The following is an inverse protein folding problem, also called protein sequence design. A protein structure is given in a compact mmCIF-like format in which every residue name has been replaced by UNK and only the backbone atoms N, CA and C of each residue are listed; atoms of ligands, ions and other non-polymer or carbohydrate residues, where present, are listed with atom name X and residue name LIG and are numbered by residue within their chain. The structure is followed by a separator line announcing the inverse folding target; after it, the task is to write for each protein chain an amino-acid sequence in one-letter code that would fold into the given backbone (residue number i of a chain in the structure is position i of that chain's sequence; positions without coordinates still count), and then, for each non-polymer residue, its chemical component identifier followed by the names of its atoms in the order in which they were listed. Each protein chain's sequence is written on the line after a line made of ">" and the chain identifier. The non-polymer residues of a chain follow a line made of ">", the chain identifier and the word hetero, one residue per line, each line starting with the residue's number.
data_IF_776796157294
#
_entry.id   IF_776796157294
#
_cell.length_a   1.000
_cell.length_b   1.000
_cell.length_c   1.000
_cell.angle_alpha   90.00
_cell.angle_beta   90.00
_cell.angle_gamma   90.00
#
_symmetry.space_group_name_H-M   'P 1'
#
loop_
_entity.id
_entity.type
_entity.pdbx_description
1 polymer ?
#
# COMPACT_ATOMS: atom_id res chain seq x y z
N UNK A 1 -28.41 -4.51 -7.59
CA UNK A 1 -26.75 -3.61 -8.13
C UNK A 1 -26.47 -3.17 -6.62
N UNK A 2 -25.32 -3.53 -6.16
CA UNK A 2 -24.67 -3.63 -4.84
C UNK A 2 -24.28 -1.84 -4.46
N UNK A 3 -25.22 -1.89 -3.55
CA UNK A 3 -25.18 -0.36 -3.10
C UNK A 3 -23.75 -0.10 -3.04
N UNK A 4 -23.50 1.51 -3.32
CA UNK A 4 -21.73 1.87 -3.26
C UNK A 4 -21.68 2.24 -2.11
N UNK A 5 -20.75 1.70 -1.83
CA UNK A 5 -20.05 2.11 -0.05
C UNK A 5 -19.78 3.59 -0.04
N UNK A 6 -20.64 4.04 0.45
CA UNK A 6 -20.55 6.09 1.06
C UNK A 6 -19.48 6.40 1.82
N UNK A 7 -18.39 5.37 2.59
CA UNK A 7 -17.21 5.33 3.26
C UNK A 7 -16.07 5.77 2.99
N UNK A 8 -15.56 7.11 3.23
CA UNK A 8 -13.88 7.12 2.95
C UNK A 8 -12.98 6.02 3.73
N UNK A 9 -13.25 5.39 4.26
CA UNK A 9 -12.57 4.31 4.60
C UNK A 9 -11.71 3.38 3.93
N UNK A 10 -10.29 3.50 3.10
CA UNK A 10 -9.55 2.65 2.07
C UNK A 10 -8.43 2.09 2.39
N UNK A 11 -8.42 0.51 2.69
CA UNK A 11 -8.11 -0.66 2.62
C UNK A 11 -7.05 -0.28 1.69
N UNK A 12 -5.85 0.24 2.21
CA UNK A 12 -4.60 0.04 1.30
C UNK A 12 -3.87 -0.81 0.87
N UNK A 13 -3.97 -2.06 1.05
CA UNK A 13 -3.38 -3.26 0.99
C UNK A 13 -4.49 -4.66 0.83
N UNK A 14 -4.96 -4.66 -0.50
CA UNK A 14 -5.39 -6.28 -0.49
C UNK A 14 -4.94 -7.05 -1.72
N UNK A 15 -4.53 -8.14 -1.99
CA UNK A 15 -4.07 -8.91 -2.76
C UNK A 15 -5.15 -9.91 -2.84
N UNK A 16 -6.22 -10.02 -4.35
CA UNK A 16 -6.71 -10.76 -4.96
C UNK A 16 -6.55 -10.95 -6.19
N UNK A 17 -5.22 -11.41 -6.43
CA UNK A 17 -4.17 -11.66 -7.79
C UNK A 17 -3.78 -13.30 -7.67
N UNK A 18 -4.25 -14.10 -6.62
CA UNK A 18 -3.56 -15.28 -6.78
C UNK A 18 -4.51 -16.36 -7.54
N UNK A 19 -5.45 -16.07 -7.98
CA UNK A 19 -6.39 -16.47 -8.59
C UNK A 19 -7.41 -16.34 -9.55
N UNK A 20 -7.54 -14.82 -9.70
CA UNK A 20 -9.05 -14.05 -10.29
C UNK A 20 -9.90 -14.70 -9.99
N UNK A 21 -10.36 -15.28 -8.76
CA UNK A 21 -11.11 -16.15 -8.23
C UNK A 21 -12.57 -15.46 -7.71
N UNK A 22 -13.41 -15.28 -8.37
CA UNK A 22 -14.36 -14.50 -8.26
C UNK A 22 -15.15 -14.77 -6.84
N UNK A 23 -14.85 -15.70 -6.55
CA UNK A 23 -15.12 -16.07 -4.96
C UNK A 23 -14.81 -14.96 -3.78
N UNK A 24 -13.15 -14.99 -4.07
CA UNK A 24 -12.46 -14.20 -3.40
C UNK A 24 -12.70 -12.64 -3.23
N UNK A 25 -13.04 -12.37 -4.75
CA UNK A 25 -13.73 -10.82 -4.48
C UNK A 25 -15.18 -10.77 -3.53
N UNK A 26 -16.02 -11.84 -3.93
CA UNK A 26 -17.14 -11.71 -3.32
C UNK A 26 -16.86 -12.15 -2.00
N UNK A 27 -16.09 -12.53 -1.38
CA UNK A 27 -15.71 -12.32 0.09
C UNK A 27 -15.01 -11.46 0.59
N UNK A 28 -14.42 -10.64 -0.44
CA UNK A 28 -13.68 -9.35 0.26
C UNK A 28 -14.70 -8.16 0.52
N UNK A 29 -15.54 -8.08 -0.90
CA UNK A 29 -16.93 -7.11 -1.05
C UNK A 29 -17.71 -7.46 0.57
N UNK A 30 -17.94 -8.30 1.08
CA UNK A 30 -18.59 -8.36 1.82
C UNK A 30 -17.83 -8.10 3.27
N UNK A 31 -16.94 -8.45 3.39
CA UNK A 31 -15.58 -7.89 4.15
C UNK A 31 -15.91 -6.52 4.34
N UNK A 32 -15.59 -6.01 3.19
CA UNK A 32 -15.99 -4.38 3.03
C UNK A 32 -17.13 -3.55 3.74
N UNK A 33 -18.10 -3.88 2.95
CA UNK A 33 -19.71 -4.19 3.87
C UNK A 33 -19.53 -3.84 4.87
N UNK A 34 -19.54 -4.75 5.55
CA UNK A 34 -19.38 -5.34 6.95
C UNK A 34 -18.63 -4.67 7.69
N UNK A 35 -17.16 -4.02 7.38
CA UNK A 35 -16.30 -3.03 7.86
C UNK A 35 -16.40 -1.76 7.63
N UNK A 36 -17.62 -1.34 6.66
CA UNK A 36 -17.94 -0.09 6.65
C UNK A 36 -16.46 0.69 5.57
N UNK A 37 -15.76 -0.47 5.02
CA UNK A 37 -14.76 0.07 4.10
C UNK A 37 -15.34 0.85 2.45
N UNK A 38 -15.04 1.69 2.15
CA UNK A 38 -15.60 2.32 0.90
C UNK A 38 -14.56 2.23 0.21
N UNK A 39 -13.28 1.93 -0.43
CA UNK A 39 -12.33 1.99 -1.33
C UNK A 39 -11.12 1.17 -1.07
N UNK A 40 -10.71 0.49 -2.09
CA UNK A 40 -9.60 -0.09 -1.66
C UNK A 40 -8.52 -0.02 -2.83
N UNK A 41 -7.02 -0.12 -2.53
CA UNK A 41 -5.84 -0.41 -3.17
C UNK A 41 -5.63 -2.27 -3.64
N UNK A 42 -5.75 -2.61 -4.49
CA UNK A 42 -5.33 -3.71 -5.18
C UNK A 42 -3.83 -4.00 -5.55
N UNK A 43 -3.29 -4.99 -5.08
CA UNK A 43 -2.01 -4.78 -5.07
C UNK A 43 -1.69 -6.43 -5.37
N UNK A 44 -0.31 -6.26 -6.56
CA UNK A 44 -0.39 -7.39 -7.54
C UNK A 44 0.66 -8.48 -6.02
N UNK A 45 0.22 -9.23 -6.38
CA UNK A 45 1.00 -10.43 -5.33
C UNK A 45 2.62 -10.62 -6.23
N UNK A 46 3.80 -10.91 -5.73
CA UNK A 46 4.82 -11.34 -5.62
C UNK A 46 4.86 -12.59 -6.90
N UNK A 47 4.08 -13.32 -6.69
CA UNK A 47 3.44 -15.05 -6.96
C UNK A 47 3.18 -14.81 -8.50
N UNK A 48 2.44 -13.38 -8.66
CA UNK A 48 2.07 -13.42 -10.18
C UNK A 48 3.09 -12.78 -11.38
N UNK A 49 4.36 -11.88 -10.69
CA UNK A 49 5.17 -10.97 -11.07
C UNK A 49 4.71 -10.34 -12.15
N UNK A 50 4.68 -10.19 -13.30
CA UNK A 50 4.30 -8.71 -13.91
C UNK A 50 3.25 -9.27 -14.85
N UNK A 51 2.58 -10.68 -14.61
CA UNK A 51 1.21 -10.89 -15.17
C UNK A 51 0.23 -9.78 -14.47
N UNK A 52 -0.37 -9.06 -14.97
CA UNK A 52 -1.22 -8.15 -13.92
C UNK A 52 -2.89 -8.07 -14.18
N UNK A 53 -2.47 -9.34 -14.95
CA UNK A 53 -4.01 -9.78 -15.43
C UNK A 53 -4.83 -9.75 -14.11
N UNK A 54 -5.03 -10.38 -12.96
CA UNK A 54 -6.35 -10.79 -11.94
C UNK A 54 -6.04 -9.71 -11.46
N UNK A 55 -5.40 -8.29 -11.17
CA UNK A 55 -5.29 -7.59 -10.75
C UNK A 55 -5.79 -6.25 -11.28
N UNK A 56 -5.88 -6.41 -12.45
CA UNK A 56 -6.50 -5.44 -13.49
C UNK A 56 -7.91 -5.64 -13.58
N UNK A 57 -8.18 -7.26 -13.89
CA UNK A 57 -9.78 -7.45 -13.56
C UNK A 57 -10.25 -7.50 -12.14
N UNK A 58 -9.31 -7.44 -10.71
CA UNK A 58 -10.37 -6.75 -9.64
C UNK A 58 -10.49 -5.43 -9.49
N UNK A 59 -9.33 -4.78 -10.00
CA UNK A 59 -9.69 -3.39 -9.98
C UNK A 59 -10.94 -2.55 -10.75
N UNK A 60 -11.08 -2.99 -11.89
CA UNK A 60 -12.40 -2.80 -13.13
C UNK A 60 -13.31 -3.45 -12.34
N UNK A 61 -13.31 -4.79 -11.57
CA UNK A 61 -14.68 -5.48 -11.27
C UNK A 61 -15.04 -4.46 -9.83
N UNK A 62 -14.31 -3.60 -8.98
CA UNK A 62 -14.38 -2.64 -8.29
C UNK A 62 -14.89 -1.43 -8.48
N UNK A 63 -14.70 -1.19 -9.52
CA UNK A 63 -14.78 0.55 -10.25
C UNK A 63 -13.68 1.84 -9.38
N UNK A 64 -14.85 2.85 -9.79
CA UNK A 64 -13.99 3.80 -9.13
C UNK A 64 -13.84 3.85 -7.97
N UNK A 65 -13.57 2.95 -7.15
CA UNK A 65 -13.47 3.15 -5.67
C UNK A 65 -12.19 2.18 -5.31
N UNK A 66 -11.80 1.86 -6.61
CA UNK A 66 -10.22 0.85 -6.62
C UNK A 66 -9.59 1.76 -6.97
N UNK A 67 -8.46 1.55 -6.81
CA UNK A 67 -6.56 1.82 -7.39
C UNK A 67 -6.23 0.35 -7.29
N UNK A 68 -4.77 0.22 -8.35
CA UNK A 68 -4.17 -0.70 -8.42
C UNK A 68 -2.98 -0.49 -8.16
N UNK A 69 -1.71 -1.31 -7.73
CA UNK A 69 -0.62 -1.50 -7.60
C UNK A 69 0.39 -2.24 -8.26
N UNK A 70 1.39 -2.39 -8.99
CA UNK A 70 1.37 -3.62 -10.17
C UNK A 70 2.64 -3.89 -10.21
N UNK A 71 3.43 -4.73 -10.83
CA UNK A 71 4.78 -5.15 -10.99
C UNK A 71 4.78 -5.40 -12.33
N UNK A 72 6.14 -3.85 -12.65
CA UNK A 72 6.13 -3.96 -14.31
C UNK A 72 7.33 -4.64 -14.76
N UNK A 73 7.33 -4.73 -15.89
CA UNK A 73 8.17 -5.56 -17.03
C UNK A 73 9.16 -4.67 -16.83
N UNK A 74 10.92 -5.39 -17.16
CA UNK A 74 11.83 -3.78 -17.33
C UNK A 74 11.66 -2.90 -18.51
N UNK A 75 11.01 -3.78 -19.84
CA UNK A 75 10.95 -2.95 -20.88
C UNK A 75 9.65 -2.28 -21.15
N UNK A 76 8.88 -2.12 -19.89
CA UNK A 76 7.84 -1.37 -20.01
C UNK A 76 7.84 -0.04 -20.96
N UNK A 77 6.83 0.09 -21.74
CA UNK A 77 6.98 1.32 -22.58
C UNK A 77 5.97 2.13 -22.21
N UNK A 78 6.18 3.92 -22.18
CA UNK A 78 5.49 4.91 -21.69
C UNK A 78 3.57 5.11 -22.09
N UNK A 79 3.88 4.37 -23.05
CA UNK A 79 2.57 3.82 -23.59
C UNK A 79 1.71 3.11 -22.81
N UNK A 80 2.43 2.02 -22.47
CA UNK A 80 1.56 0.79 -21.40
C UNK A 80 1.52 1.13 -20.15
N UNK A 81 2.36 1.90 -19.96
CA UNK A 81 2.28 3.05 -18.32
C UNK A 81 1.02 3.56 -18.55
N UNK A 82 0.71 4.20 -19.91
CA UNK A 82 -0.45 5.29 -19.87
C UNK A 82 -1.83 4.16 -20.17
N UNK A 83 -1.54 3.39 -20.53
CA UNK A 83 -2.53 2.34 -20.93
C UNK A 83 -3.05 1.32 -19.43
N UNK A 84 -2.17 1.63 -18.56
CA UNK A 84 -2.35 0.64 -16.75
C UNK A 84 -2.81 2.45 -15.94
N UNK A 85 -2.41 3.65 -16.63
CA UNK A 85 -2.96 4.47 -15.59
C UNK A 85 -4.62 4.76 -15.96
N UNK A 86 -5.10 4.60 -17.13
CA UNK A 86 -6.46 4.79 -17.93
C UNK A 86 -7.51 3.99 -16.85
N UNK A 87 -6.94 2.35 -16.50
CA UNK A 87 -7.32 0.73 -15.82
C UNK A 87 -7.17 1.17 -14.66
N UNK A 88 -6.94 2.61 -13.95
CA UNK A 88 -7.00 2.99 -12.42
C UNK A 88 -5.72 2.15 -11.67
N UNK A 89 -4.62 1.84 -12.19
CA UNK A 89 -3.46 1.68 -11.56
C UNK A 89 -2.37 3.16 -11.57
N UNK A 90 -1.76 3.60 -10.11
CA UNK A 90 -1.17 4.37 -9.76
C UNK A 90 -0.07 4.25 -8.95
N UNK A 91 1.00 2.88 -9.01
CA UNK A 91 2.15 2.88 -8.21
C UNK A 91 2.39 1.62 -9.39
N UNK A 92 4.01 1.02 -8.84
CA UNK A 92 4.29 -0.12 -8.87
C UNK A 92 5.04 -0.44 -8.02
N UNK A 93 5.06 -1.89 -7.64
CA UNK A 93 5.06 -2.67 -6.73
C UNK A 93 6.96 -3.02 -6.51
N UNK A 94 7.55 -3.02 -5.71
CA UNK A 94 8.71 -3.36 -6.05
C UNK A 94 9.48 -4.13 -4.70
N UNK A 95 9.92 -5.52 -4.78
CA UNK A 95 10.50 -6.38 -3.73
C UNK A 95 11.68 -6.27 -3.80
N UNK A 96 12.36 -5.84 -2.41
CA UNK A 96 13.98 -5.74 -2.69
C UNK A 96 14.17 -7.33 -2.00
N UNK A 97 15.12 -7.40 -2.78
CA UNK A 97 15.91 -8.83 -2.75
C UNK A 97 15.10 -9.75 -4.09
N UNK A 98 13.72 -9.41 -4.67
CA UNK A 98 13.25 -10.39 -5.33
C UNK A 98 13.65 -9.69 -6.64
N UNK A 99 13.15 -9.80 -7.74
CA UNK A 99 13.36 -9.77 -9.23
C UNK A 99 13.91 -8.35 -9.87
N UNK A 100 13.32 -7.99 -8.85
CA UNK A 100 13.67 -6.03 -8.84
C UNK A 100 15.27 -5.72 -8.27
N UNK A 101 16.16 -4.91 -9.34
CA UNK A 101 16.99 -4.28 -9.07
C UNK A 101 17.03 -2.87 -8.28
N UNK A 102 17.86 -2.77 -7.47
CA UNK A 102 18.04 -1.20 -6.81
C UNK A 102 17.97 -0.14 -7.85
N UNK A 103 18.84 -0.50 -8.87
CA UNK A 103 18.99 0.12 -10.67
C UNK A 103 17.99 0.01 -11.50
N UNK A 104 17.08 -0.83 -11.38
CA UNK A 104 16.08 -0.71 -12.19
C UNK A 104 15.08 0.24 -11.42
N UNK A 105 15.14 -0.09 -10.10
CA UNK A 105 13.77 0.56 -9.38
C UNK A 105 14.10 2.54 -10.11
N UNK A 106 15.93 2.86 -9.97
CA UNK A 106 15.94 4.12 -10.09
C UNK A 106 15.73 4.84 -11.40
N UNK A 107 15.87 3.59 -12.57
CA UNK A 107 15.34 4.21 -13.73
C UNK A 107 13.53 3.96 -13.89
N UNK A 108 13.43 3.46 -12.87
CA UNK A 108 11.71 3.55 -13.66
C UNK A 108 11.03 4.13 -12.61
N UNK A 109 11.70 4.64 -11.36
CA UNK A 109 11.09 5.98 -10.10
C UNK A 109 10.38 7.37 -11.15
N UNK A 110 11.40 7.85 -12.08
CA UNK A 110 11.56 9.37 -12.59
C UNK A 110 9.83 9.00 -13.15
N UNK A 111 9.82 7.97 -14.54
CA UNK A 111 9.00 7.59 -15.14
C UNK A 111 7.20 7.52 -14.19
N UNK A 112 7.35 6.69 -13.24
CA UNK A 112 5.96 6.88 -12.56
C UNK A 112 5.97 8.36 -11.71
N UNK A 113 6.80 9.18 -11.38
CA UNK A 113 6.91 9.86 -10.95
C UNK A 113 6.25 11.26 -11.43
N UNK A 114 6.28 11.04 -12.76
CA UNK A 114 5.98 12.30 -14.54
C UNK A 114 4.21 12.04 -14.31
N UNK A 115 4.18 10.38 -13.95
CA UNK A 115 2.88 10.24 -14.02
C UNK A 115 1.68 10.72 -12.47
N UNK A 116 2.14 10.76 -11.43
CA UNK A 116 2.05 11.39 -10.15
C UNK A 116 1.55 9.86 -9.51
N UNK A 117 2.29 8.64 -10.26
CA UNK A 117 2.31 7.72 -9.39
C UNK A 117 3.63 7.32 -8.47
N UNK A 118 3.55 6.23 -7.38
CA UNK A 118 4.13 6.10 -6.50
C UNK A 118 4.76 4.26 -6.23
N UNK A 119 6.16 4.30 -6.15
CA UNK A 119 6.74 3.40 -5.53
C UNK A 119 6.28 2.95 -4.39
N UNK A 120 5.94 1.45 -4.33
CA UNK A 120 5.36 0.66 -3.43
C UNK A 120 6.35 -0.62 -2.84
N UNK A 121 7.77 -0.14 -1.57
CA UNK A 121 8.91 -0.75 -1.91
C UNK A 121 8.74 -1.92 -0.60
N UNK A 122 8.93 -3.16 -0.64
CA UNK A 122 8.15 -4.29 -0.18
C UNK A 122 9.81 -5.13 0.69
N UNK A 123 10.19 -4.82 1.56
CA UNK A 123 11.60 -5.30 1.89
C UNK A 123 11.14 -5.78 3.39
N UNK A 124 12.33 -6.28 3.88
CA UNK A 124 12.60 -7.02 5.63
C UNK A 124 13.32 -5.42 6.29
N UNK A 125 12.65 -5.26 7.61
CA UNK A 125 13.07 -4.05 8.07
C UNK A 125 14.45 -3.99 8.70
N UNK A 126 15.22 -5.08 8.84
CA UNK A 126 16.48 -4.98 8.90
C UNK A 126 17.22 -4.78 7.93
N UNK A 127 16.87 -4.47 6.74
CA UNK A 127 17.32 -3.96 5.55
C UNK A 127 17.42 -2.34 5.57
N UNK A 128 16.44 -2.00 6.46
CA UNK A 128 16.31 -0.77 6.29
C UNK A 128 17.08 0.52 6.69
N UNK A 129 18.70 -0.09 7.44
CA UNK A 129 19.48 1.41 7.87
C UNK A 129 20.18 1.39 6.53
N UNK A 130 20.60 0.06 5.45
CA UNK A 130 21.32 0.13 4.44
C UNK A 130 20.55 1.14 3.06
N UNK A 131 18.88 1.08 3.16
CA UNK A 131 17.80 1.36 2.35
C UNK A 131 17.96 2.93 2.29
N UNK A 132 17.60 3.89 3.82
CA UNK A 132 17.71 4.96 3.90
C UNK A 132 18.22 6.06 3.11
N UNK A 133 19.35 6.21 2.78
CA UNK A 133 19.81 7.12 1.84
C UNK A 133 19.21 6.96 0.61
N UNK A 134 19.32 5.68 -0.01
CA UNK A 134 18.86 4.95 -1.46
C UNK A 134 17.21 5.39 -1.47
N UNK A 135 16.61 5.15 -0.30
CA UNK A 135 14.84 5.56 -0.66
C UNK A 135 14.42 7.04 -0.61
N UNK A 136 15.24 7.77 0.32
CA UNK A 136 14.86 9.20 -0.01
C UNK A 136 15.78 9.86 -1.34
N UNK A 137 16.55 8.94 -2.12
CA UNK A 137 17.09 9.34 -3.13
C UNK A 137 15.92 9.04 -4.73
N UNK A 138 15.32 7.90 -4.54
CA UNK A 138 13.58 7.80 -5.24
C UNK A 138 12.89 9.23 -5.19
N UNK A 139 12.74 9.72 -6.73
CA UNK A 139 11.98 10.75 -7.08
C UNK A 139 10.60 9.98 -7.12
N UNK A 140 9.72 10.89 -6.28
CA UNK A 140 8.27 10.86 -5.75
C UNK A 140 7.72 10.37 -4.51
N UNK A 141 6.76 9.81 -4.43
CA UNK A 141 6.29 9.02 -3.84
C UNK A 141 6.83 7.65 -3.43
N UNK A 142 7.11 7.28 -2.16
CA UNK A 142 7.77 6.23 -1.92
C UNK A 142 6.62 5.46 -0.75
N UNK A 143 6.13 4.41 -0.91
CA UNK A 143 5.15 3.93 -0.05
C UNK A 143 6.05 2.38 0.76
N UNK A 144 6.39 2.63 1.80
CA UNK A 144 6.77 1.49 2.68
C UNK A 144 6.37 0.45 3.28
N UNK A 145 5.94 -0.92 2.62
CA UNK A 145 5.54 -2.08 3.24
C UNK A 145 6.52 -2.79 3.63
N UNK A 146 6.66 -2.86 4.63
CA UNK A 146 7.65 -3.91 5.30
C UNK A 146 7.19 -4.77 6.32
N UNK A 147 7.39 -5.76 6.52
CA UNK A 147 7.39 -6.82 7.50
C UNK A 147 8.46 -6.76 8.56
N UNK A 148 8.13 -6.33 9.50
CA UNK A 148 8.90 -5.89 10.77
C UNK A 148 9.28 -7.32 11.47
N UNK A 149 8.48 -8.10 11.58
CA UNK A 149 8.60 -9.27 12.12
C UNK A 149 8.65 -9.00 13.90
N UNK A 150 9.84 -8.58 14.51
CA UNK A 150 9.57 -8.30 16.02
C UNK A 150 9.84 -6.02 16.16
N UNK A 151 9.90 -6.02 17.16
CA UNK A 151 10.36 -4.29 17.34
C UNK A 151 11.16 -3.43 17.02
N UNK A 152 11.58 -3.03 15.51
CA UNK A 152 12.85 -2.49 15.56
C UNK A 152 13.92 -2.06 16.84
N UNK A 153 14.87 -1.72 16.91
CA UNK A 153 16.26 -1.44 17.94
C UNK A 153 15.58 0.29 17.46
N UNK A 154 16.20 1.23 18.36
CA UNK A 154 15.81 2.20 18.68
C UNK A 154 16.58 3.02 17.53
N UNK A 155 17.80 2.54 16.74
CA UNK A 155 17.98 3.28 15.46
C UNK A 155 17.53 2.94 14.16
N UNK A 156 16.80 2.14 14.21
CA UNK A 156 16.26 1.33 12.79
C UNK A 156 14.83 2.22 13.00
N UNK A 157 13.87 2.19 14.25
CA UNK A 157 13.04 3.29 14.21
C UNK A 157 13.19 4.76 14.13
N UNK A 158 14.64 5.19 14.50
CA UNK A 158 14.34 6.45 14.81
C UNK A 158 14.70 6.98 12.69
N UNK A 159 15.44 5.96 12.09
CA UNK A 159 15.87 5.94 10.45
C UNK A 159 14.50 5.99 9.88
N UNK A 160 13.34 5.00 10.29
CA UNK A 160 12.53 5.20 9.59
C UNK A 160 11.43 6.30 10.21
N UNK A 161 11.52 6.90 10.96
CA UNK A 161 10.77 8.20 11.54
C UNK A 161 11.58 9.02 10.34
N UNK A 162 12.71 9.38 10.58
CA UNK A 162 13.66 10.22 9.99
C UNK A 162 13.22 10.43 8.03
N UNK A 163 13.22 8.95 7.96
CA UNK A 163 12.59 9.32 6.23
C UNK A 163 10.90 9.66 6.28
N UNK A 164 10.07 9.18 6.95
CA UNK A 164 9.03 9.46 7.04
C UNK A 164 8.79 11.36 7.28
N UNK A 165 9.25 11.53 8.05
CA UNK A 165 9.83 13.19 7.86
C UNK A 165 10.80 13.85 7.04
N UNK A 166 10.93 13.02 6.32
CA UNK A 166 11.80 13.89 5.33
C UNK A 166 10.89 13.83 3.99
N UNK A 167 9.79 13.61 3.68
CA UNK A 167 8.39 13.79 3.40
C UNK A 167 7.96 13.21 1.85
N UNK A 168 8.91 12.29 1.42
CA UNK A 168 8.40 11.75 0.17
C UNK A 168 8.26 10.51 0.63
N UNK A 169 8.14 9.57 1.88
CA UNK A 169 7.40 8.10 1.95
C UNK A 169 6.50 8.26 3.21
N UNK A 170 5.33 7.35 2.96
CA UNK A 170 4.63 6.84 3.73
C UNK A 170 4.68 5.62 3.92
N UNK A 171 3.61 4.84 5.20
CA UNK A 171 4.41 3.71 5.80
C UNK A 171 3.09 3.13 5.72
N UNK A 172 2.88 2.20 5.01
CA UNK A 172 1.17 0.62 5.56
C UNK A 172 1.74 -0.04 6.60
N UNK A 173 0.71 0.43 7.50
CA UNK A 173 0.30 -0.41 8.67
C UNK A 173 -0.43 -1.38 9.05
N UNK A 174 -0.22 -2.07 9.65
CA UNK A 174 -1.33 -3.30 10.01
C UNK A 174 -0.64 -4.30 10.98
N UNK A 175 -1.66 -5.92 10.61
CA UNK A 175 -0.87 -6.71 11.44
C UNK A 175 0.16 -7.27 11.51
N UNK A 176 1.06 -7.06 10.46
CA UNK A 176 2.23 -7.25 10.17
C UNK A 176 3.53 -6.09 10.90
N UNK A 177 3.19 -5.04 11.47
CA UNK A 177 3.93 -3.70 12.11
C UNK A 177 3.55 -4.37 13.64
N UNK A 178 5.23 -4.28 14.74
CA UNK A 178 4.48 -4.17 15.87
C UNK A 178 3.90 -3.27 16.34
N UNK A 179 2.72 -3.48 17.61
CA UNK A 179 2.03 -2.43 18.01
C UNK A 179 2.72 -1.36 18.74
N UNK A 180 3.76 -1.48 19.48
CA UNK A 180 4.39 -0.21 19.59
C UNK A 180 5.32 0.53 18.94
N UNK A 181 5.82 -0.06 17.53
CA UNK A 181 6.06 0.64 16.15
C UNK A 181 4.93 1.70 15.62
N UNK A 182 3.73 0.44 15.62
CA UNK A 182 2.61 1.24 15.10
C UNK A 182 2.12 2.45 15.49
N UNK A 183 2.44 2.30 17.05
CA UNK A 183 1.51 3.69 18.30
C UNK A 183 2.62 4.41 17.90
N UNK A 184 3.98 4.33 17.92
CA UNK A 184 4.73 5.24 17.74
C UNK A 184 4.82 6.17 16.51
N UNK A 185 4.31 5.80 15.24
CA UNK A 185 4.64 6.34 14.34
C UNK A 185 3.23 6.88 14.25
N UNK A 186 1.89 6.20 14.58
CA UNK A 186 0.32 7.26 14.28
C UNK A 186 0.49 8.35 15.38
N UNK A 187 1.65 8.54 16.00
CA UNK A 187 1.72 9.57 17.33
C UNK A 187 2.73 10.58 16.60
N UNK A 188 3.74 10.34 16.62
CA UNK A 188 4.71 11.22 15.90
C UNK A 188 4.51 11.76 14.06
N UNK A 189 4.23 10.77 13.11
CA UNK A 189 4.42 10.97 11.97
C UNK A 189 2.68 10.67 11.48
N UNK A 190 1.43 10.86 12.15
CA UNK A 190 -0.12 10.70 11.40
C UNK A 190 -0.05 10.67 10.31
N UNK A 191 0.34 11.63 9.64
CA UNK A 191 0.38 12.34 7.93
C UNK A 191 0.97 11.90 7.17
N UNK A 192 1.37 10.54 7.73
CA UNK A 192 2.34 9.64 6.68
C UNK A 192 1.88 7.93 6.95
N UNK A 193 1.51 7.72 7.42
CA UNK A 193 0.71 6.49 7.70
C UNK A 193 -0.36 6.05 7.37
N UNK A 194 -0.47 4.75 6.73
CA UNK A 194 -2.05 4.40 5.94
C UNK A 194 -1.76 2.93 6.59
N UNK A 195 -3.83 2.47 6.43
CA UNK A 195 -3.88 1.17 7.03
C UNK A 195 -3.61 0.02 5.58
N UNK A 196 -3.47 -0.87 6.57
CA UNK A 196 -3.45 -2.11 5.53
C UNK A 196 -4.11 -3.22 5.97
N UNK A 197 -5.09 -3.85 5.21
CA UNK A 197 -5.48 -4.86 6.31
C UNK A 197 -4.58 -6.45 5.49
N UNK A 198 -3.64 -5.99 4.75
CA UNK A 198 -3.07 -7.48 3.89
C UNK A 198 -3.70 -9.04 3.78
N UNK A 199 -5.09 -8.47 3.07
CA UNK A 199 -6.07 -9.90 3.23
C UNK A 199 -5.84 -10.01 1.51
N UNK A 200 -5.56 -11.37 1.98
CA UNK A 200 -6.51 -12.62 2.67
C UNK A 200 -5.09 -13.20 3.06
N UNK A 201 -3.91 -12.58 3.62
CA UNK A 201 -3.00 -12.96 4.44
C UNK A 201 -2.44 -13.31 5.55
N UNK A 202 -3.15 -11.87 6.14
CA UNK A 202 -4.02 -11.91 7.47
C UNK A 202 -4.85 -13.24 7.85
N UNK A 203 -5.15 -13.97 7.71
CA UNK A 203 -6.02 -14.86 7.72
C UNK A 203 -7.36 -14.34 8.26
N UNK A 204 -7.71 -13.42 8.87
CA UNK A 204 -8.85 -12.91 9.64
C UNK A 204 -9.72 -11.56 9.19
N UNK A 205 -11.39 -11.83 9.60
CA UNK A 205 -11.95 -10.86 8.86
C UNK A 205 -11.65 -9.53 8.64
N UNK A 206 -12.09 -8.56 7.40
CA UNK A 206 -11.71 -7.11 7.52
C UNK A 206 -12.08 -5.86 8.62
N UNK A 207 -13.20 -6.46 9.60
CA UNK A 207 -13.48 -5.63 11.03
C UNK A 207 -12.72 -5.80 11.67
N UNK A 208 -12.50 -7.07 11.76
CA UNK A 208 -11.12 -7.31 13.04
C UNK A 208 -9.73 -6.69 12.75
N UNK A 209 -9.51 -7.05 11.37
CA UNK A 209 -8.24 -6.28 10.78
C UNK A 209 -8.09 -4.38 11.16
N UNK A 210 -9.70 -3.81 10.70
CA UNK A 210 -9.79 -2.58 10.76
C UNK A 210 -9.71 -2.47 12.10
N UNK A 211 -10.18 -3.21 13.02
CA UNK A 211 -9.97 -2.85 14.66
C UNK A 211 -8.95 -2.90 15.34
N UNK A 212 -7.68 -3.08 14.52
CA UNK A 212 -6.30 -3.01 14.70
C UNK A 212 -5.72 -1.45 14.92
N UNK A 213 -7.01 -0.78 14.19
CA UNK A 213 -6.21 0.79 14.17
C UNK A 213 -6.89 1.46 15.47
N UNK A 214 -7.58 1.14 16.27
CA UNK A 214 -7.97 1.83 17.54
C UNK A 214 -6.88 1.31 18.91
N UNK A 215 -6.12 0.31 18.88
CA UNK A 215 -4.82 -0.14 19.26
C UNK A 215 -3.49 0.56 19.14
N UNK A 216 -3.40 1.31 17.95
CA UNK A 216 -2.53 2.31 18.12
C UNK A 216 -2.86 3.86 17.95
N UNK A 217 -3.90 4.33 17.35
CA UNK A 217 -4.48 5.84 17.27
C UNK A 217 -5.26 6.39 18.75
N UNK A 218 -4.87 7.45 19.34
CA UNK A 218 -5.47 7.85 20.51
C UNK A 218 -6.40 8.48 20.25
N UNK A 219 -6.77 8.95 19.29
CA UNK A 219 -8.21 9.78 19.03
C UNK A 219 -8.72 9.46 17.41
N UNK A 220 -9.79 10.23 17.03
CA UNK A 220 -10.48 9.92 16.09
C UNK A 220 -10.23 10.91 14.67
N UNK A 221 -9.34 11.98 14.84
CA UNK A 221 -8.58 12.62 13.97
C UNK A 221 -8.07 12.08 13.02
N UNK A 222 -6.64 11.36 13.84
CA UNK A 222 -5.89 10.75 13.18
C UNK A 222 -6.00 9.17 13.06
N UNK A 223 -6.99 8.40 13.40
CA UNK A 223 -7.95 7.32 12.65
C UNK A 223 -8.23 7.61 11.72
N UNK A 224 -9.01 8.92 11.38
CA UNK A 224 -9.81 9.76 9.90
C UNK A 224 -8.86 10.29 9.32
N UNK A 225 -7.55 9.99 9.45
CA UNK A 225 -6.40 11.13 8.80
C UNK A 225 -5.74 9.81 7.84
N UNK A 226 -5.59 8.44 8.85
CA UNK A 226 -5.04 7.10 8.51
C UNK A 226 -5.90 6.66 7.65
N UNK A 227 -6.85 6.55 7.94
CA UNK A 227 -7.98 5.53 7.46
C UNK A 227 -8.80 6.36 6.14
N UNK A 228 -8.66 7.78 6.22
CA UNK A 228 -9.28 8.23 4.85
C UNK A 228 -8.57 9.74 4.28
N UNK A 229 -8.42 10.27 4.74
CA UNK A 229 -7.19 11.63 4.06
C UNK A 229 -5.96 11.41 3.49
N UNK A 230 -4.92 10.42 4.24
CA UNK A 230 -3.89 10.50 3.45
C UNK A 230 -4.06 9.26 2.38
N UNK A 231 -4.97 8.37 2.74
CA UNK A 231 -4.64 7.51 1.12
C UNK A 231 -5.68 7.94 0.10
N UNK A 232 -6.62 9.17 0.29
CA UNK A 232 -7.28 9.81 -0.66
C UNK A 232 -6.25 10.86 -1.03
N UNK A 233 -5.62 11.34 -0.65
CA UNK A 233 -4.56 12.24 -1.41
C UNK A 233 -3.16 11.61 -1.86
N UNK A 234 -2.90 10.24 -1.69
CA UNK A 234 -1.65 9.59 -1.91
C UNK A 234 -2.42 8.88 -3.33
N UNK A 235 -3.38 8.16 -3.17
CA UNK A 235 -4.06 7.27 -4.36
C UNK A 235 -4.84 7.98 -5.43
N UNK A 236 -5.36 9.05 -5.07
CA UNK A 236 -6.30 10.64 -5.84
C UNK A 236 -7.35 9.65 -6.43
N UNK A 237 -8.35 9.82 -4.67
CA UNK A 237 -9.26 9.53 -4.43
C UNK A 237 -10.05 10.81 -3.92
N UNK A 238 -11.11 11.11 -5.11
CA UNK A 238 -12.07 11.87 -4.88
C UNK A 238 -13.12 11.80 -3.59
#
# INVERSE_FOLDING_TARGET
>A
MPQALTSHITDTHVALGESGDPAALAQYRAGMAAAGIGRCVVVQPECCGTDNAATLAAVAAVGPAARGVVILPEDITPRELDLLAAQGICGARCCLGGAITWEHLLRLAPRLNDRGWHVELVFDASEWPACEERVRAIPGWVVLFADFGEEPDAAAAAALLRTLEAGNAWVKLGAHVPQALARRLARQVPDRCLWASNWPVCQAPLPDLLAVVETWTDDRATRSQILETNPAALYGFS
#
